data_IF_738074464845
#
_entry.id   IF_738074464845
#
_cell.length_a   1.000
_cell.length_b   1.000
_cell.length_c   1.000
_cell.angle_alpha   90.00
_cell.angle_beta   90.00
_cell.angle_gamma   90.00
#
_symmetry.space_group_name_H-M   'P 1'
#
loop_
_entity.id
_entity.type
_entity.pdbx_description
1 polymer ?
#
# COMPACT_ATOMS: atom_id res chain seq x y z
N UNK A 1 -24.05 28.39 -23.98
CA UNK A 1 -25.01 29.69 -24.54
C UNK A 1 -26.66 29.15 -24.78
N UNK A 2 -27.07 29.81 -24.34
CA UNK A 2 -28.74 29.61 -24.49
C UNK A 2 -29.32 30.18 -25.96
N UNK A 3 -29.62 29.75 -27.03
CA UNK A 3 -29.87 30.66 -28.54
C UNK A 3 -31.20 30.39 -28.65
N UNK A 4 -31.59 31.57 -28.60
CA UNK A 4 -33.52 31.71 -28.21
C UNK A 4 -33.56 32.03 -29.54
N UNK A 5 -34.16 31.31 -31.34
CA UNK A 5 -35.12 31.41 -32.01
C UNK A 5 -34.83 31.48 -33.44
N UNK A 6 -34.52 30.67 -33.98
CA UNK A 6 -34.71 30.42 -35.37
C UNK A 6 -34.33 31.08 -36.39
N UNK A 7 -33.77 29.87 -37.57
CA UNK A 7 -33.10 29.89 -38.84
C UNK A 7 -32.02 29.44 -38.55
N UNK A 8 -31.39 28.44 -39.38
CA UNK A 8 -29.83 27.87 -39.85
C UNK A 8 -28.88 29.16 -40.26
N UNK A 9 -29.01 30.39 -39.26
CA UNK A 9 -28.12 30.85 -39.40
C UNK A 9 -26.33 30.49 -39.43
N UNK A 10 -25.40 30.30 -40.22
CA UNK A 10 -24.11 30.03 -40.19
C UNK A 10 -23.86 30.67 -38.91
N UNK A 11 -23.52 29.43 -37.92
CA UNK A 11 -22.93 29.83 -36.71
C UNK A 11 -21.20 29.89 -37.20
N UNK A 12 -20.19 30.95 -36.49
CA UNK A 12 -19.29 30.80 -36.35
C UNK A 12 -18.51 31.30 -34.87
N UNK A 13 -17.61 30.07 -34.44
CA UNK A 13 -17.26 30.12 -33.20
C UNK A 13 -15.55 30.25 -33.27
N UNK A 14 -15.32 31.40 -32.68
CA UNK A 14 -13.87 31.83 -32.73
C UNK A 14 -13.31 31.38 -30.94
N UNK A 15 -12.17 31.09 -30.82
CA UNK A 15 -11.52 31.02 -29.66
C UNK A 15 -10.17 31.70 -29.64
N UNK A 16 -9.96 33.04 -28.79
CA UNK A 16 -8.67 33.56 -29.24
C UNK A 16 -8.58 34.34 -30.77
N UNK A 17 -9.45 33.88 -31.30
CA UNK A 17 -9.33 34.44 -33.11
C UNK A 17 -8.93 33.48 -33.48
N UNK A 18 -8.88 32.17 -33.08
CA UNK A 18 -9.10 31.05 -34.38
C UNK A 18 -10.55 30.11 -34.25
N UNK A 19 -10.93 30.08 -35.38
CA UNK A 19 -11.90 29.25 -35.94
C UNK A 19 -12.11 27.89 -35.52
N UNK A 20 -13.22 27.59 -34.56
CA UNK A 20 -13.35 26.35 -33.58
C UNK A 20 -14.40 25.65 -33.97
N UNK A 21 -15.12 26.17 -35.08
CA UNK A 21 -16.55 25.90 -35.62
C UNK A 21 -16.96 24.38 -35.46
N UNK A 22 -15.73 23.63 -36.42
CA UNK A 22 -15.69 22.14 -37.00
C UNK A 22 -15.67 21.28 -35.75
N UNK A 23 -15.31 22.18 -34.41
CA UNK A 23 -15.30 21.26 -33.29
C UNK A 23 -16.31 21.56 -32.23
N UNK A 24 -17.38 22.20 -32.41
CA UNK A 24 -18.54 22.96 -32.19
C UNK A 24 -20.06 22.00 -32.33
N UNK A 25 -20.36 21.63 -31.19
CA UNK A 25 -21.94 20.83 -31.68
C UNK A 25 -22.89 21.81 -30.81
N UNK A 26 -23.58 22.35 -32.04
CA UNK A 26 -24.83 23.33 -32.51
C UNK A 26 -26.09 22.38 -32.12
N UNK A 27 -27.21 22.75 -31.43
CA UNK A 27 -28.22 22.20 -31.10
C UNK A 27 -29.42 23.60 -31.37
N UNK A 28 -30.36 23.73 -31.20
CA UNK A 28 -31.32 24.81 -31.09
C UNK A 28 -31.42 25.39 -30.45
N UNK A 29 -30.94 25.02 -28.94
CA UNK A 29 -31.17 26.37 -27.64
C UNK A 29 -29.48 26.36 -27.52
N UNK A 30 -28.30 25.47 -27.61
CA UNK A 30 -27.02 25.53 -26.93
C UNK A 30 -26.00 25.64 -28.20
N UNK A 31 -24.78 25.91 -27.84
CA UNK A 31 -23.71 25.77 -28.21
C UNK A 31 -22.80 25.20 -27.66
N UNK A 32 -21.95 23.94 -27.89
CA UNK A 32 -21.02 23.27 -27.21
C UNK A 32 -19.52 22.95 -27.85
N UNK A 33 -18.54 22.87 -27.17
CA UNK A 33 -17.39 22.62 -27.96
C UNK A 33 -16.14 21.91 -26.74
N UNK A 34 -16.27 20.67 -27.64
CA UNK A 34 -14.88 20.61 -26.33
C UNK A 34 -13.73 20.46 -26.68
N UNK A 35 -12.56 21.01 -26.29
CA UNK A 35 -11.58 21.27 -25.96
C UNK A 35 -10.63 20.88 -25.10
N UNK A 36 -9.37 20.03 -25.84
CA UNK A 36 -8.86 18.65 -25.28
C UNK A 36 -7.74 19.73 -24.59
N UNK A 37 -7.21 20.64 -25.01
CA UNK A 37 -5.88 21.12 -24.31
C UNK A 37 -6.22 22.87 -24.37
N UNK A 38 -6.02 23.37 -23.36
CA UNK A 38 -5.90 25.15 -23.59
C UNK A 38 -4.75 25.58 -22.33
N UNK A 39 -4.30 26.71 -23.06
CA UNK A 39 -2.78 26.99 -22.57
C UNK A 39 -3.55 27.60 -21.39
N UNK A 40 -2.37 27.62 -20.17
CA UNK A 40 -3.51 28.96 -18.65
C UNK A 40 -3.20 30.24 -19.40
N UNK A 41 -4.22 30.48 -19.08
CA UNK A 41 -4.38 32.06 -19.32
C UNK A 41 -6.25 32.80 -19.25
N UNK A 42 -6.21 33.81 -20.12
CA UNK A 42 -7.15 34.49 -20.56
C UNK A 42 -7.40 33.72 -22.03
N UNK A 43 -8.69 33.51 -21.97
CA UNK A 43 -9.14 33.10 -23.16
C UNK A 43 -10.62 33.99 -23.79
N UNK A 44 -10.56 34.43 -24.58
CA UNK A 44 -11.31 35.23 -25.42
C UNK A 44 -12.38 34.16 -26.35
N UNK A 45 -13.80 33.66 -26.27
CA UNK A 45 -14.40 33.54 -27.01
C UNK A 45 -15.49 34.23 -28.28
N UNK A 46 -15.85 34.25 -28.95
CA UNK A 46 -16.78 34.79 -29.99
C UNK A 46 -17.73 34.35 -30.69
N UNK A 47 -18.82 34.10 -30.65
CA UNK A 47 -20.19 33.58 -31.06
C UNK A 47 -20.60 34.62 -32.42
N UNK A 48 -20.97 34.40 -33.66
CA UNK A 48 -21.43 35.00 -34.60
C UNK A 48 -22.63 34.27 -34.95
N UNK A 49 -23.36 35.08 -34.69
CA UNK A 49 -24.96 34.03 -35.04
C UNK A 49 -25.46 35.31 -36.47
N UNK A 50 -25.31 35.04 -37.83
CA UNK A 50 -26.16 35.43 -38.61
C UNK A 50 -25.68 36.75 -38.78
N UNK A 51 -26.57 37.68 -39.04
CA UNK A 51 -26.12 39.17 -39.31
C UNK A 51 -25.99 39.97 -37.92
N UNK A 52 -25.63 39.45 -36.99
CA UNK A 52 -25.55 40.27 -35.24
C UNK A 52 -24.32 40.19 -35.31
N UNK A 53 -24.14 41.49 -34.38
CA UNK A 53 -23.01 41.70 -33.84
C UNK A 53 -22.48 40.63 -32.73
N UNK A 54 -21.42 40.00 -32.94
CA UNK A 54 -20.33 38.76 -32.33
C UNK A 54 -21.00 39.26 -30.64
N UNK A 55 -21.06 38.25 -30.20
CA UNK A 55 -21.32 38.11 -28.67
C UNK A 55 -20.13 37.33 -27.86
N UNK A 56 -19.17 38.58 -27.59
CA UNK A 56 -17.69 37.79 -27.24
C UNK A 56 -17.83 38.16 -25.05
N UNK A 57 -17.67 36.87 -24.85
CA UNK A 57 -17.06 36.70 -23.25
C UNK A 57 -15.57 36.40 -23.04
N UNK A 58 -15.47 36.32 -21.74
CA UNK A 58 -13.59 35.64 -21.49
C UNK A 58 -13.94 34.70 -20.35
N UNK A 59 -12.92 33.75 -20.36
CA UNK A 59 -12.66 33.10 -18.83
C UNK A 59 -11.31 32.46 -19.00
N UNK A 60 -10.86 31.97 -17.47
CA UNK A 60 -9.56 32.06 -17.64
C UNK A 60 -9.63 30.66 -17.46
N UNK A 61 -8.57 30.28 -17.84
CA UNK A 61 -7.81 28.77 -17.68
C UNK A 61 -6.71 28.73 -16.89
N UNK A 62 -6.72 28.16 -15.75
CA UNK A 62 -5.46 27.72 -14.48
C UNK A 62 -5.37 26.59 -14.79
N UNK A 63 -3.52 26.52 -14.58
CA UNK A 63 -2.93 24.71 -14.49
C UNK A 63 -3.29 25.12 -12.57
N UNK A 64 -3.97 23.71 -12.58
CA UNK A 64 -4.28 23.64 -11.28
C UNK A 64 -2.73 22.54 -10.82
N UNK A 65 -2.09 23.44 -9.96
CA UNK A 65 -0.84 23.29 -9.46
C UNK A 65 -1.24 21.70 -8.76
N UNK A 66 -0.20 20.60 -9.33
CA UNK A 66 -0.25 19.53 -8.22
C UNK A 66 -0.11 19.91 -6.66
N UNK A 67 -1.17 20.27 -6.07
CA UNK A 67 -0.98 20.29 -4.80
C UNK A 67 -0.49 19.29 -4.04
N UNK A 68 0.70 19.27 -3.43
CA UNK A 68 1.33 18.26 -2.56
C UNK A 68 1.69 18.90 -1.45
N UNK A 69 0.77 17.67 -0.25
CA UNK A 69 0.99 18.61 0.97
C UNK A 69 1.65 16.89 1.63
N UNK A 70 3.01 17.12 2.69
CA UNK A 70 3.63 16.31 3.18
C UNK A 70 3.23 17.17 4.82
N UNK A 71 3.75 16.30 5.58
CA UNK A 71 3.91 16.33 7.16
C UNK A 71 4.78 15.32 7.59
N UNK A 72 6.05 15.37 8.13
CA UNK A 72 7.16 14.88 8.67
C UNK A 72 7.24 14.90 10.41
N UNK A 73 7.37 13.55 10.95
CA UNK A 73 7.49 13.68 12.25
C UNK A 73 8.53 13.04 12.14
N UNK A 74 9.42 13.00 13.19
CA UNK A 74 10.34 12.26 13.95
C UNK A 74 10.59 12.17 15.33
N UNK A 75 10.43 11.21 16.01
CA UNK A 75 10.85 11.33 16.95
C UNK A 75 11.48 10.08 17.67
N UNK A 76 12.52 10.61 18.89
CA UNK A 76 13.35 9.79 19.54
C UNK A 76 13.23 9.55 20.89
N UNK A 77 13.38 7.96 21.66
CA UNK A 77 13.17 8.02 23.07
C UNK A 77 14.66 7.11 23.12
N UNK A 78 15.09 7.86 24.55
CA UNK A 78 15.89 6.95 24.73
C UNK A 78 15.73 6.20 26.17
N UNK A 79 15.88 5.32 26.98
CA UNK A 79 15.54 4.81 28.35
C UNK A 79 16.61 4.06 28.72
N UNK A 80 17.27 4.04 29.72
CA UNK A 80 18.00 3.17 30.84
C UNK A 80 17.13 3.03 32.22
N UNK A 81 16.80 0.98 32.20
CA UNK A 81 16.58 0.07 32.94
C UNK A 81 17.79 -0.28 33.92
N UNK A 82 17.81 -0.17 35.11
CA UNK A 82 18.58 -1.33 35.39
C UNK A 82 18.19 -1.83 36.47
N UNK A 83 18.41 -3.12 36.32
CA UNK A 83 17.88 -4.19 37.57
C UNK A 83 19.32 -5.06 37.77
N UNK A 84 19.15 -4.84 39.16
CA UNK A 84 20.63 -5.53 39.76
C UNK A 84 22.17 -4.99 39.10
N UNK A 85 22.60 -5.89 38.79
CA UNK A 85 23.86 -5.17 38.24
C UNK A 85 24.06 -5.33 36.74
N UNK A 86 22.53 -5.42 36.16
CA UNK A 86 22.75 -4.95 34.77
C UNK A 86 21.66 -4.23 34.54
N UNK A 87 22.37 -3.30 33.52
CA UNK A 87 21.98 -2.20 32.77
C UNK A 87 21.21 -2.38 31.23
N UNK A 88 20.07 -2.51 31.01
CA UNK A 88 19.72 -2.24 30.00
C UNK A 88 19.10 -0.85 28.79
N UNK A 89 19.86 -0.64 28.08
CA UNK A 89 19.83 0.61 27.20
C UNK A 89 18.73 0.73 26.17
N UNK A 90 18.01 1.22 26.09
CA UNK A 90 17.18 0.80 24.90
C UNK A 90 16.34 2.17 24.24
N UNK A 91 17.34 2.54 22.94
CA UNK A 91 16.76 3.44 22.05
C UNK A 91 16.11 3.02 20.78
N UNK A 92 15.33 4.23 20.88
CA UNK A 92 14.34 3.96 19.36
C UNK A 92 14.01 5.22 18.15
N UNK A 93 13.59 4.95 17.54
CA UNK A 93 13.58 6.10 17.06
C UNK A 93 12.21 5.81 15.81
N UNK A 94 11.53 6.72 15.68
CA UNK A 94 10.19 6.39 14.93
C UNK A 94 10.24 7.81 13.94
N UNK A 95 9.98 7.29 12.59
CA UNK A 95 9.91 8.33 11.21
C UNK A 95 8.72 8.10 10.91
N UNK A 96 7.88 8.93 11.15
CA UNK A 96 6.46 8.92 10.31
C UNK A 96 6.15 10.31 9.34
N UNK A 97 5.80 9.70 8.12
CA UNK A 97 5.70 10.33 6.95
C UNK A 97 4.67 10.43 6.56
N UNK A 98 4.07 11.15 5.98
CA UNK A 98 2.58 11.40 5.06
C UNK A 98 2.14 12.38 4.76
N UNK A 99 1.74 12.21 3.52
CA UNK A 99 1.25 13.27 2.21
C UNK A 99 0.03 12.85 1.37
N UNK A 100 0.01 14.13 0.65
CA UNK A 100 -0.79 14.21 -0.47
C UNK A 100 -0.20 14.72 -2.05
N UNK A 101 -0.26 13.59 -3.09
CA UNK A 101 -0.28 14.32 -4.06
C UNK A 101 -1.31 14.57 -4.55
N UNK A 102 -1.80 15.45 -5.88
CA UNK A 102 -3.08 15.77 -6.35
C UNK A 102 -4.05 15.04 -5.26
N UNK A 103 -5.41 15.63 -5.48
CA UNK A 103 -6.81 14.79 -4.69
C UNK A 103 -6.65 13.32 -4.83
N UNK A 104 -6.40 12.99 -5.62
CA UNK A 104 -6.27 11.15 -5.80
C UNK A 104 -4.95 10.50 -4.92
N UNK A 105 -3.91 10.95 -4.92
CA UNK A 105 -3.16 9.94 -4.08
C UNK A 105 -2.42 10.03 -2.76
N UNK A 106 -2.73 9.61 -1.74
CA UNK A 106 -2.13 9.64 -0.46
C UNK A 106 -1.28 8.50 -0.33
N UNK A 107 -0.13 9.02 0.53
CA UNK A 107 1.33 8.24 0.43
C UNK A 107 1.33 8.59 2.36
N UNK A 108 1.94 7.14 3.29
CA UNK A 108 2.57 7.10 4.33
C UNK A 108 3.41 6.27 4.67
N UNK A 109 4.46 6.79 5.35
CA UNK A 109 5.41 5.48 5.98
C UNK A 109 5.50 5.63 7.52
N UNK A 110 5.50 4.72 8.09
CA UNK A 110 5.86 4.60 9.44
C UNK A 110 7.51 3.61 9.93
N UNK A 111 8.27 4.21 9.93
CA UNK A 111 9.58 3.74 10.17
C UNK A 111 10.12 3.23 11.59
N UNK A 112 10.00 2.09 11.98
CA UNK A 112 10.43 2.47 13.37
C UNK A 112 12.05 1.59 13.95
N UNK A 113 12.92 2.23 13.99
CA UNK A 113 14.47 1.42 14.24
C UNK A 113 14.83 1.48 15.82
N UNK A 114 14.94 0.38 16.45
CA UNK A 114 15.15 0.13 17.89
C UNK A 114 16.52 -0.55 18.21
N UNK A 115 17.47 -0.25 19.17
CA UNK A 115 18.82 -0.52 19.52
C UNK A 115 18.58 -2.46 20.13
N UNK A 116 17.31 -2.94 19.93
CA UNK A 116 16.56 -4.12 20.73
C UNK A 116 16.49 -5.04 19.46
N UNK A 117 16.99 -4.45 18.48
CA UNK A 117 16.55 -5.42 17.09
C UNK A 117 17.73 -6.47 17.36
N UNK A 118 17.44 -7.68 17.38
CA UNK A 118 18.42 -8.77 17.85
C UNK A 118 18.02 -9.99 16.45
N UNK A 119 19.44 -10.66 15.79
CA UNK A 119 18.64 -11.39 14.75
C UNK A 119 18.72 -12.90 14.90
N UNK A 120 18.53 -13.00 16.75
CA UNK A 120 18.47 -14.47 17.47
C UNK A 120 16.63 -14.18 17.89
N UNK A 121 16.25 -13.12 17.99
CA UNK A 121 14.42 -12.58 17.80
C UNK A 121 13.74 -12.49 17.11
N UNK A 122 12.49 -12.41 16.98
CA UNK A 122 11.34 -11.88 15.70
C UNK A 122 12.06 -10.11 15.45
N UNK A 123 11.82 -9.71 14.33
CA UNK A 123 11.73 -8.23 14.32
C UNK A 123 11.12 -7.28 15.15
N UNK A 124 11.96 -6.44 15.87
CA UNK A 124 11.54 -5.42 16.62
C UNK A 124 11.31 -3.75 15.48
N UNK A 125 12.08 -4.21 14.62
CA UNK A 125 12.61 -2.77 13.65
C UNK A 125 11.18 -2.99 12.74
N UNK A 126 10.41 -2.05 12.40
CA UNK A 126 9.19 -1.48 11.83
C UNK A 126 9.36 -0.77 10.44
N UNK A 127 9.29 -1.44 9.19
CA UNK A 127 9.30 -0.37 7.67
C UNK A 127 8.16 -0.56 6.88
N UNK A 128 7.45 0.19 6.87
CA UNK A 128 5.81 0.48 6.18
C UNK A 128 5.49 1.53 5.33
N UNK A 129 5.31 1.35 4.08
CA UNK A 129 5.36 2.02 3.33
C UNK A 129 3.57 1.87 3.10
N UNK A 130 2.51 3.21 2.98
CA UNK A 130 1.12 2.52 2.30
C UNK A 130 0.52 3.59 1.17
N UNK A 131 -0.13 3.37 -0.06
CA UNK A 131 0.23 3.74 -0.75
C UNK A 131 -1.55 3.44 -0.95
N UNK A 132 -2.19 4.78 -1.02
CA UNK A 132 -3.75 4.94 -1.35
C UNK A 132 -4.44 5.84 -2.65
N UNK A 133 -4.72 5.10 -3.67
CA UNK A 133 -5.65 5.95 -4.58
C UNK A 133 -7.10 6.27 -4.33
N UNK A 134 -7.46 7.44 -3.72
CA UNK A 134 -8.69 7.61 -3.60
C UNK A 134 -8.75 6.75 -2.34
N UNK A 135 -10.24 6.27 -2.63
CA UNK A 135 -11.13 4.91 -1.90
C UNK A 135 -11.00 3.87 -2.37
N UNK A 136 -10.30 3.66 -3.82
CA UNK A 136 -10.71 2.55 -4.80
C UNK A 136 -9.38 1.70 -4.31
N UNK A 137 -8.10 2.06 -4.12
CA UNK A 137 -6.91 1.05 -3.84
C UNK A 137 -6.17 1.15 -2.35
N UNK A 138 -5.86 0.46 -2.06
CA UNK A 138 -4.63 0.57 -0.62
C UNK A 138 -3.56 -0.40 -0.96
N UNK A 139 -2.62 0.35 -1.12
CA UNK A 139 -1.33 -0.68 -1.41
C UNK A 139 -0.41 -0.61 -0.04
N UNK A 140 0.02 -1.39 0.89
CA UNK A 140 0.95 -1.58 2.07
C UNK A 140 2.03 -2.24 1.05
N UNK A 141 3.15 -1.56 1.40
CA UNK A 141 4.46 -2.85 1.34
C UNK A 141 5.61 -2.62 2.45
N UNK A 142 6.26 -3.65 2.78
CA UNK A 142 7.02 -3.90 4.32
C UNK A 142 5.98 -3.95 4.90
N UNK A 143 6.37 -3.87 6.16
CA UNK A 143 5.36 -4.11 7.65
C UNK A 143 4.33 -3.39 7.60
N UNK A 144 2.63 -4.45 7.39
CA UNK A 144 1.12 -3.66 7.62
C UNK A 144 0.88 -4.94 9.00
N UNK A 145 -0.42 -4.25 9.16
CA UNK A 145 -1.41 -5.40 10.12
C UNK A 145 -2.60 -5.17 9.16
N UNK A 146 -2.58 -6.02 8.48
CA UNK A 146 -4.42 -6.59 7.49
C UNK A 146 -5.04 -6.88 8.45
N UNK A 147 -6.80 -6.66 8.47
CA UNK A 147 -7.50 -6.79 8.66
C UNK A 147 -8.60 -7.38 7.85
N UNK A 148 -8.57 -8.82 7.57
CA UNK A 148 -9.50 -9.18 6.49
C UNK A 148 -10.68 -9.61 7.00
N UNK A 149 -10.74 -10.89 7.88
CA UNK A 149 -11.54 -10.82 8.98
C UNK A 149 -11.17 -11.71 10.43
N UNK A 150 -12.17 -11.82 11.06
CA UNK A 150 -12.11 -12.20 12.73
C UNK A 150 -11.13 -13.26 12.53
N UNK A 151 -11.88 -14.32 11.77
CA UNK A 151 -11.37 -15.94 11.29
C UNK A 151 -9.92 -15.99 10.37
N UNK A 152 -9.43 -14.88 10.15
CA UNK A 152 -8.46 -15.13 8.53
C UNK A 152 -7.19 -14.58 9.17
N UNK A 153 -6.96 -13.32 9.15
CA UNK A 153 -5.98 -12.43 9.29
C UNK A 153 -7.16 -10.87 9.90
N UNK A 154 -6.72 -10.79 11.29
CA UNK A 154 -6.87 -10.10 12.37
C UNK A 154 -6.03 -9.36 12.85
N UNK A 155 -5.26 -7.90 11.95
CA UNK A 155 -4.40 -7.41 12.79
C UNK A 155 -3.18 -7.66 13.09
N UNK A 156 -2.88 -8.88 12.87
CA UNK A 156 -1.47 -9.33 13.14
C UNK A 156 -0.46 -9.01 12.20
N UNK A 157 0.97 -8.50 12.24
CA UNK A 157 1.58 -8.16 11.57
C UNK A 157 2.35 -9.28 10.63
N UNK A 158 2.49 -8.59 9.48
CA UNK A 158 2.62 -8.90 8.28
C UNK A 158 4.08 -8.03 7.94
N UNK A 159 4.71 -8.90 7.05
CA UNK A 159 6.21 -8.45 6.16
C UNK A 159 5.86 -9.09 4.80
N UNK A 160 5.72 -7.63 4.39
CA UNK A 160 5.02 -8.47 2.31
C UNK A 160 4.47 -7.06 1.94
N UNK A 161 3.53 -7.84 1.13
CA UNK A 161 2.92 -6.82 0.29
C UNK A 161 0.83 -7.01 0.81
N UNK A 162 0.21 -6.04 1.09
CA UNK A 162 -0.74 -6.18 1.38
C UNK A 162 -1.59 -4.89 0.28
N UNK A 163 -2.78 -5.09 -0.43
CA UNK A 163 -3.61 -5.21 -1.61
C UNK A 163 -5.26 -5.18 -0.97
N UNK A 164 -5.50 -3.67 -1.17
CA UNK A 164 -6.78 -3.33 -1.12
C UNK A 164 -7.72 -2.57 -2.46
N UNK A 165 -8.56 -3.57 -2.61
CA UNK A 165 -9.16 -2.88 -3.55
C UNK A 165 -10.91 -2.94 -3.70
N UNK A 166 -11.26 -1.47 -3.94
CA UNK A 166 -12.48 -1.26 -3.71
C UNK A 166 -13.39 -0.59 -5.00
N UNK A 167 -14.13 -1.47 -5.44
CA UNK A 167 -14.95 -1.20 -7.08
C UNK A 167 -16.47 -1.21 -6.82
N UNK A 168 -16.54 0.22 -6.16
CA UNK A 168 -18.27 -0.08 -5.68
C UNK A 168 -19.03 -0.91 -4.96
N UNK A 169 -19.58 -1.97 -5.49
CA UNK A 169 -19.89 -3.27 -4.77
C UNK A 169 -18.91 -4.41 -5.16
N UNK A 170 -17.76 -4.25 -5.54
CA UNK A 170 -16.77 -5.49 -5.47
C UNK A 170 -15.75 -4.67 -4.49
N UNK A 171 -15.16 -5.73 -3.87
CA UNK A 171 -14.13 -5.54 -2.95
C UNK A 171 -13.49 -6.60 -3.02
N UNK A 172 -11.98 -6.56 -3.19
CA UNK A 172 -10.86 -7.73 -3.51
C UNK A 172 -9.39 -6.85 -2.17
N UNK A 173 -9.31 -7.97 -1.35
CA UNK A 173 -8.18 -7.50 -0.47
C UNK A 173 -7.06 -9.17 -0.90
N UNK A 174 -6.19 -8.81 -0.90
CA UNK A 174 -4.76 -9.78 -0.83
C UNK A 174 -4.18 -9.31 0.25
N UNK A 175 -3.52 -10.17 0.54
CA UNK A 175 -2.15 -9.98 1.03
C UNK A 175 -1.13 -11.03 1.35
N UNK A 176 0.14 -10.96 1.24
CA UNK A 176 1.66 -11.91 0.82
C UNK A 176 2.66 -11.34 1.63
N UNK A 177 2.97 -12.30 2.08
CA UNK A 177 4.06 -11.69 3.30
C UNK A 177 4.83 -12.83 4.17
N UNK A 178 5.31 -12.27 5.14
CA UNK A 178 6.13 -13.34 6.12
C UNK A 178 5.15 -13.24 6.95
N UNK A 179 4.82 -13.81 8.45
CA UNK A 179 4.72 -13.64 9.35
C UNK A 179 5.75 -13.60 11.17
N UNK A 180 6.33 -14.68 10.56
CA UNK A 180 7.49 -14.61 11.14
C UNK A 180 8.69 -15.01 10.92
N UNK A 181 9.70 -14.42 10.80
CA UNK A 181 11.31 -14.74 10.30
C UNK A 181 12.30 -15.72 10.43
N UNK A 182 12.88 -16.23 9.59
CA UNK A 182 13.86 -17.33 10.18
C UNK A 182 14.58 -16.83 11.41
N UNK A 183 15.11 -17.53 12.47
CA UNK A 183 15.56 -17.75 13.59
C UNK A 183 16.49 -18.93 13.55
N UNK A 184 18.00 -18.75 13.04
CA UNK A 184 18.98 -19.27 13.31
C UNK A 184 19.01 -20.32 14.48
N UNK A 185 18.88 -19.36 15.64
CA UNK A 185 19.60 -19.96 16.81
C UNK A 185 20.34 -19.31 17.39
N UNK A 186 21.26 -19.85 18.27
CA UNK A 186 22.79 -19.28 18.77
C UNK A 186 23.35 -20.49 18.59
N UNK A 187 24.13 -20.95 17.50
CA UNK A 187 24.95 -21.86 17.55
C UNK A 187 25.77 -22.49 18.21
N UNK A 188 25.67 -21.80 19.51
CA UNK A 188 27.18 -22.35 20.29
C UNK A 188 26.04 -22.65 21.25
N UNK A 189 24.95 -22.26 21.93
CA UNK A 189 23.99 -23.06 22.49
C UNK A 189 22.60 -23.46 22.31
N UNK A 190 22.29 -23.58 21.17
CA UNK A 190 21.18 -23.99 20.63
C UNK A 190 21.04 -25.62 20.22
N UNK A 191 22.62 -26.43 20.21
CA UNK A 191 22.33 -27.53 20.04
C UNK A 191 22.16 -28.48 21.41
N UNK A 192 21.58 -29.54 21.32
CA UNK A 192 21.41 -30.98 22.10
C UNK A 192 21.88 -31.82 21.76
N UNK A 193 23.15 -32.59 22.56
CA UNK A 193 23.03 -34.17 22.21
C UNK A 193 22.86 -35.66 22.95
N UNK A 194 22.77 -36.64 22.16
CA UNK A 194 22.05 -37.54 22.78
C UNK A 194 23.10 -38.58 22.43
N UNK A 195 23.56 -39.52 23.07
CA UNK A 195 24.61 -40.77 22.60
C UNK A 195 23.99 -42.28 22.70
N UNK A 196 22.88 -42.31 21.65
CA UNK A 196 22.26 -43.55 21.25
C UNK A 196 23.16 -44.66 21.07
N UNK A 197 22.92 -45.90 21.45
CA UNK A 197 22.98 -47.35 20.81
C UNK A 197 22.17 -47.91 20.13
N UNK A 198 22.30 -48.01 18.81
CA UNK A 198 21.19 -48.93 18.34
C UNK A 198 21.52 -50.35 18.43
N UNK A 199 20.47 -51.17 17.78
CA UNK A 199 20.08 -52.35 18.07
C UNK A 199 21.45 -53.57 17.74
N UNK A 200 22.29 -53.18 16.97
CA UNK A 200 23.79 -53.88 16.66
C UNK A 200 24.44 -53.40 17.63
N UNK A 201 24.57 -52.45 18.45
CA UNK A 201 25.23 -52.14 19.30
C UNK A 201 26.38 -50.70 18.81
N UNK A 202 25.97 -50.33 17.54
CA UNK A 202 27.01 -49.51 17.72
C UNK A 202 26.61 -47.95 18.54
N UNK A 203 27.08 -47.38 18.79
CA UNK A 203 27.01 -45.72 19.23
C UNK A 203 27.20 -44.67 18.14
N UNK A 204 25.98 -44.09 18.44
CA UNK A 204 25.71 -42.56 17.17
C UNK A 204 25.45 -41.47 17.84
N UNK A 205 25.82 -40.35 17.57
CA UNK A 205 25.99 -39.08 18.09
C UNK A 205 24.53 -38.34 17.38
N UNK A 206 23.58 -38.32 18.22
CA UNK A 206 22.30 -37.32 17.71
C UNK A 206 22.68 -35.89 18.19
N UNK A 207 22.72 -35.17 17.13
CA UNK A 207 23.01 -33.17 17.65
C UNK A 207 21.21 -33.20 17.31
N UNK A 208 20.90 -32.49 17.96
CA UNK A 208 19.62 -32.02 17.79
C UNK A 208 19.68 -30.52 18.08
N UNK A 209 18.85 -29.38 17.01
CA UNK A 209 19.37 -28.27 17.45
C UNK A 209 17.77 -27.36 18.00
N UNK A 210 18.27 -27.04 18.57
CA UNK A 210 17.03 -25.61 19.37
C UNK A 210 16.45 -24.33 19.31
N UNK A 211 15.96 -23.96 19.84
CA UNK A 211 15.99 -22.40 19.67
C UNK A 211 15.73 -21.49 18.19
N UNK A 212 15.51 -22.02 17.53
CA UNK A 212 15.30 -22.06 16.33
C UNK A 212 13.57 -21.46 15.77
N UNK A 213 13.38 -20.82 14.66
CA UNK A 213 12.08 -20.37 14.09
C UNK A 213 12.16 -21.03 12.66
N UNK A 214 10.86 -21.48 11.80
CA UNK A 214 11.03 -21.49 10.63
C UNK A 214 10.45 -19.81 9.89
N UNK A 215 10.96 -19.42 9.03
CA UNK A 215 10.35 -18.55 8.35
C UNK A 215 8.55 -19.03 7.86
N UNK A 216 8.23 -18.16 8.87
CA UNK A 216 6.33 -18.53 8.28
C UNK A 216 5.71 -17.56 7.10
N UNK A 217 5.49 -17.78 6.20
CA UNK A 217 4.63 -17.12 4.94
C UNK A 217 3.38 -17.56 5.13
N UNK A 218 2.65 -16.29 4.66
CA UNK A 218 1.21 -16.07 4.18
C UNK A 218 0.73 -15.64 2.95
N UNK A 219 -0.42 -16.71 2.70
CA UNK A 219 -1.24 -15.65 1.86
C UNK A 219 -2.81 -15.58 2.14
N UNK A 220 -3.41 -14.85 2.04
CA UNK A 220 -4.71 -14.55 2.52
C UNK A 220 -5.06 -13.67 1.79
N UNK A 221 -6.54 -14.50 1.42
CA UNK A 221 -7.65 -13.14 0.26
C UNK A 221 -8.81 -12.91 1.02
N UNK A 222 -9.59 -11.93 0.61
CA UNK A 222 -10.87 -11.67 0.88
C UNK A 222 -11.94 -11.21 -0.40
N UNK A 223 -12.56 -11.76 -0.99
CA UNK A 223 -13.65 -11.29 -1.77
C UNK A 223 -14.70 -10.87 -1.23
N UNK A 224 -15.42 -9.87 -1.81
CA UNK A 224 -16.43 -9.64 -0.51
C UNK A 224 -17.13 -8.31 -1.99
N UNK A 225 -18.58 -8.66 -2.36
CA UNK A 225 -19.68 -8.73 -3.13
C UNK A 225 -21.04 -7.72 -2.37
N UNK A 226 -21.31 -6.65 -2.96
CA UNK A 226 -22.50 -6.44 -2.48
C UNK A 226 -22.00 -4.59 -1.26
N UNK A 227 -23.01 -3.92 -0.99
CA UNK A 227 -22.36 -3.08 -0.42
C UNK A 227 -22.86 -3.09 1.41
N UNK A 228 -21.73 -2.60 2.29
CA UNK A 228 -21.64 -3.27 3.71
C UNK A 228 -22.84 -3.01 4.81
N UNK A 229 -23.63 -2.34 4.06
CA UNK A 229 -24.33 -1.34 4.81
C UNK A 229 -25.90 -1.76 4.87
N UNK A 230 -26.40 -2.65 3.71
CA UNK A 230 -27.22 -3.53 3.50
C UNK A 230 -27.32 -5.03 3.56
N UNK A 231 -26.20 -5.65 2.29
CA UNK A 231 -26.47 -6.63 2.37
C UNK A 231 -24.51 -6.74 1.61
N UNK A 232 -23.78 -7.83 1.93
CA UNK A 232 -22.70 -7.76 1.62
C UNK A 232 -22.30 -9.41 2.14
N UNK A 233 -22.11 -9.86 0.68
CA UNK A 233 -21.22 -11.79 1.09
C UNK A 233 -19.63 -11.79 0.70
N UNK A 234 -19.42 -12.61 1.62
CA UNK A 234 -17.58 -12.52 1.36
C UNK A 234 -17.11 -14.06 1.23
N UNK A 235 -16.03 -13.92 0.70
CA UNK A 235 -15.05 -15.37 1.08
C UNK A 235 -13.98 -15.06 1.04
N UNK A 236 -13.05 -16.18 2.36
CA UNK A 236 -11.86 -15.64 2.88
C UNK A 236 -11.53 -16.58 2.66
N UNK A 237 -9.85 -16.88 2.17
CA UNK A 237 -9.17 -17.65 2.33
C UNK A 237 -8.02 -17.51 2.91
N UNK A 238 -7.31 -18.93 3.62
CA UNK A 238 -6.04 -18.13 4.33
C UNK A 238 -5.12 -19.61 4.08
N UNK A 239 -3.75 -19.51 3.68
CA UNK A 239 -2.85 -20.43 3.46
C UNK A 239 -1.43 -19.90 4.04
N UNK A 240 -1.67 -20.39 4.78
CA UNK A 240 -0.10 -20.10 6.47
C UNK A 240 1.05 -21.47 6.06
N UNK A 241 1.98 -21.52 5.60
CA UNK A 241 3.01 -22.33 5.73
C UNK A 241 4.49 -21.73 6.36
N UNK A 242 5.13 -22.86 7.03
CA UNK A 242 6.16 -23.12 7.30
C UNK A 242 7.34 -23.36 6.11
N UNK A 243 8.84 -22.55 6.04
CA UNK A 243 9.57 -23.13 4.80
C UNK A 243 10.70 -23.33 5.85
N UNK A 244 10.64 -24.91 5.99
CA UNK A 244 11.66 -25.75 6.84
C UNK A 244 12.83 -25.31 6.07
N UNK A 245 13.07 -24.89 4.72
CA UNK A 245 14.25 -24.50 3.94
C UNK A 245 15.29 -23.67 4.92
N UNK A 246 14.35 -22.45 5.78
CA UNK A 246 14.92 -21.27 5.88
C UNK A 246 15.96 -21.42 7.29
N UNK A 247 16.02 -22.71 7.77
CA UNK A 247 16.57 -22.98 9.05
C UNK A 247 17.31 -24.18 8.41
N UNK A 248 18.99 -23.75 8.56
CA UNK A 248 20.06 -24.94 8.39
C UNK A 248 20.13 -25.94 8.91
N UNK A 249 20.95 -27.10 9.00
CA UNK A 249 21.18 -27.70 10.05
C UNK A 249 20.75 -28.40 11.48
N UNK A 250 19.30 -28.45 11.02
CA UNK A 250 18.21 -28.74 12.31
C UNK A 250 18.64 -30.12 12.90
N UNK A 251 19.20 -31.03 12.54
CA UNK A 251 19.39 -32.50 12.94
C UNK A 251 20.79 -32.97 11.86
N UNK A 252 21.91 -33.07 12.60
CA UNK A 252 23.27 -33.81 12.44
C UNK A 252 23.69 -35.57 13.40
N UNK A 253 23.11 -36.28 12.53
CA UNK A 253 23.85 -37.33 13.10
C UNK A 253 24.95 -37.71 12.16
N UNK A 254 25.77 -37.90 12.84
CA UNK A 254 27.12 -38.90 13.17
C UNK A 254 27.41 -40.04 13.24
N UNK A 255 27.40 -41.23 13.05
CA UNK A 255 28.32 -42.20 13.39
C UNK A 255 29.74 -41.95 14.05
N UNK A 256 29.55 -42.61 15.56
CA UNK A 256 30.82 -42.35 16.25
C UNK A 256 31.64 -43.65 16.00
N UNK A 257 32.32 -44.14 15.48
CA UNK A 257 33.05 -45.25 15.51
C UNK A 257 34.33 -45.84 16.53
#
# INVERSE_FOLDING_TARGET
>A
YKVSGGNSDVIQLLLDGEDITDLAYVDSEMVSCLLDELEPGDHQVQLFTGRRNPKSWTFTTTIKEPSLNYTGRIRTSSSMDQIDDLTLNISQVMVDFKGSAYDWLKFKSNIKLTTQENVLFQPRNVVGFSFSLKDYMTLNIGDSNPRLSQFTMNGKRIRGLDVNLKLGWFSLHVVNGEINRAIQGNLEKSYSYSIDTNNDGLKYLSLNRNDYTFAQRVLSGRLALGRGEKFQWGLNFLKARDDTSSVHAIVNDATIT
#
